data_IF_902243785360
#
_entry.id   IF_902243785360
#
_cell.length_a   1.000
_cell.length_b   1.000
_cell.length_c   1.000
_cell.angle_alpha   90.00
_cell.angle_beta   90.00
_cell.angle_gamma   90.00
#
_symmetry.space_group_name_H-M   'P 1'
#
loop_
_entity.id
_entity.type
_entity.pdbx_description
1 polymer ?
#
# COMPACT_ATOMS: atom_id res chain seq x y z
N UNK A 1 -25.07 12.47 -54.81
CA UNK A 1 -23.50 12.51 -54.32
C UNK A 1 -23.93 13.68 -53.42
N UNK A 2 -22.70 13.12 -52.35
CA UNK A 2 -22.29 13.72 -51.22
C UNK A 2 -23.11 13.90 -49.93
N UNK A 3 -22.84 14.53 -48.57
CA UNK A 3 -21.88 13.71 -47.80
C UNK A 3 -22.42 13.68 -46.53
N UNK A 4 -22.14 13.17 -45.42
CA UNK A 4 -22.12 13.55 -43.67
C UNK A 4 -21.34 14.12 -43.14
N UNK A 5 -21.96 15.17 -42.46
CA UNK A 5 -20.97 15.21 -40.85
C UNK A 5 -22.00 16.88 -40.08
N UNK A 6 -22.22 16.30 -39.00
CA UNK A 6 -21.38 16.25 -37.66
C UNK A 6 -21.84 17.60 -36.75
N UNK A 7 -22.44 17.64 -35.95
CA UNK A 7 -22.42 18.48 -34.68
C UNK A 7 -21.41 19.38 -34.31
N UNK A 8 -21.21 20.40 -34.48
CA UNK A 8 -19.69 20.66 -33.22
C UNK A 8 -20.57 21.63 -32.69
N UNK A 9 -20.30 21.42 -31.54
CA UNK A 9 -20.57 23.37 -29.88
C UNK A 9 -20.15 24.10 -30.57
N UNK A 10 -21.14 24.84 -30.18
CA UNK A 10 -20.79 26.53 -30.01
C UNK A 10 -21.20 26.85 -28.85
N UNK A 11 -20.24 27.14 -27.74
CA UNK A 11 -20.78 27.97 -27.16
C UNK A 11 -20.14 29.55 -26.92
N UNK A 12 -21.18 30.27 -26.37
CA UNK A 12 -21.06 31.86 -25.98
C UNK A 12 -20.24 32.06 -24.88
N UNK A 13 -19.34 33.05 -25.18
CA UNK A 13 -18.68 33.65 -23.60
C UNK A 13 -19.13 34.34 -22.90
N UNK A 14 -18.83 33.77 -21.97
CA UNK A 14 -18.91 34.65 -20.46
C UNK A 14 -20.02 35.85 -20.34
N UNK A 15 -21.27 35.48 -19.75
CA UNK A 15 -22.48 36.14 -18.84
C UNK A 15 -21.61 36.32 -17.58
N UNK A 16 -21.29 37.30 -17.46
CA UNK A 16 -21.25 37.84 -15.39
C UNK A 16 -22.46 37.25 -14.77
N UNK A 17 -22.70 36.43 -14.37
CA UNK A 17 -24.35 35.65 -13.50
C UNK A 17 -23.19 36.02 -12.50
N UNK A 18 -24.00 36.87 -11.48
CA UNK A 18 -24.09 36.95 -10.11
C UNK A 18 -25.08 35.25 -10.00
N UNK A 19 -24.50 34.49 -9.14
CA UNK A 19 -25.62 33.33 -8.97
C UNK A 19 -26.09 33.68 -8.07
N UNK A 20 -27.39 33.55 -8.00
CA UNK A 20 -28.48 34.04 -6.84
C UNK A 20 -28.85 32.25 -5.84
N UNK A 21 -27.60 32.87 -4.99
CA UNK A 21 -27.40 31.48 -3.95
C UNK A 21 -28.81 32.18 -2.61
N UNK A 22 -29.61 31.31 -3.10
CA UNK A 22 -30.80 30.81 -1.92
C UNK A 22 -31.79 29.88 -2.32
N UNK A 23 -31.49 28.47 -2.43
CA UNK A 23 -32.55 27.27 -1.76
C UNK A 23 -30.69 26.48 -1.84
N UNK A 24 -30.42 26.64 -0.32
CA UNK A 24 -29.89 25.26 0.07
C UNK A 24 -30.57 24.31 0.31
N UNK A 25 -30.11 22.95 0.96
CA UNK A 25 -30.73 21.27 0.86
C UNK A 25 -31.57 22.01 2.83
N UNK A 26 -32.31 22.89 2.73
CA UNK A 26 -33.45 22.57 3.68
C UNK A 26 -33.71 21.49 4.81
N UNK A 27 -34.68 21.06 3.66
CA UNK A 27 -35.38 20.08 4.31
C UNK A 27 -34.65 18.35 4.87
N UNK A 28 -33.36 18.13 4.68
CA UNK A 28 -32.64 16.96 4.24
C UNK A 28 -31.62 17.26 5.83
N UNK A 29 -31.45 18.88 6.28
CA UNK A 29 -30.85 19.29 7.34
C UNK A 29 -31.63 19.27 8.58
N UNK A 30 -32.97 19.73 8.16
CA UNK A 30 -33.85 19.61 9.19
C UNK A 30 -34.56 18.47 9.74
N UNK A 31 -34.71 17.82 9.01
CA UNK A 31 -34.98 16.46 9.57
C UNK A 31 -33.78 15.84 10.75
N UNK A 32 -32.47 15.95 9.94
CA UNK A 32 -31.34 15.31 10.86
C UNK A 32 -31.16 16.27 12.36
N UNK A 33 -31.63 16.99 11.96
CA UNK A 33 -32.14 18.39 13.57
C UNK A 33 -33.15 17.73 14.36
N UNK A 34 -34.13 17.54 14.22
CA UNK A 34 -35.70 17.07 14.74
C UNK A 34 -34.80 15.69 15.46
N UNK A 35 -34.03 14.91 14.57
CA UNK A 35 -33.88 13.58 15.02
C UNK A 35 -32.45 13.90 16.14
N UNK A 36 -32.12 14.92 15.72
CA UNK A 36 -31.22 15.11 17.35
C UNK A 36 -31.50 15.43 18.70
N UNK A 37 -32.66 16.26 18.27
CA UNK A 37 -33.23 16.53 19.39
C UNK A 37 -34.27 15.47 20.24
N UNK A 38 -34.80 14.39 19.40
CA UNK A 38 -35.35 13.66 20.18
C UNK A 38 -34.48 13.26 20.46
N UNK A 39 -33.45 12.49 20.29
CA UNK A 39 -32.07 11.82 21.10
C UNK A 39 -31.67 12.37 22.03
N UNK A 40 -31.38 14.01 22.48
CA UNK A 40 -31.14 14.25 23.45
C UNK A 40 -31.70 14.71 24.82
N UNK A 41 -33.58 14.50 23.89
CA UNK A 41 -34.27 14.19 25.18
C UNK A 41 -34.79 13.10 25.76
N UNK A 42 -34.43 12.05 25.30
CA UNK A 42 -34.55 11.04 25.88
C UNK A 42 -33.51 10.32 26.85
N UNK A 43 -32.25 11.22 26.66
CA UNK A 43 -30.97 10.63 27.26
C UNK A 43 -31.46 11.96 28.60
N UNK A 44 -31.90 13.05 28.21
CA UNK A 44 -32.30 13.67 29.16
C UNK A 44 -33.35 13.22 30.19
N UNK A 45 -34.37 13.05 29.77
CA UNK A 45 -35.05 12.27 30.35
C UNK A 45 -35.10 10.84 31.75
N UNK A 46 -33.60 10.15 30.96
CA UNK A 46 -33.22 8.95 31.51
C UNK A 46 -32.78 9.39 32.24
N UNK A 47 -31.70 9.99 32.58
CA UNK A 47 -30.66 10.84 33.62
C UNK A 47 -31.24 11.88 34.81
N UNK A 48 -32.84 11.92 34.05
CA UNK A 48 -33.04 13.47 34.99
C UNK A 48 -32.80 14.71 34.99
N UNK A 49 -31.86 14.85 33.86
CA UNK A 49 -30.98 15.81 33.75
C UNK A 49 -31.59 17.31 33.07
N UNK A 50 -31.68 18.60 33.96
CA UNK A 50 -32.06 19.67 33.06
C UNK A 50 -31.22 20.10 31.92
N UNK A 51 -32.01 20.95 30.93
CA UNK A 51 -31.26 21.75 29.52
C UNK A 51 -30.10 21.91 29.99
N UNK A 52 -30.19 22.94 31.06
CA UNK A 52 -29.74 24.02 31.78
C UNK A 52 -28.37 23.88 32.20
N UNK A 53 -28.14 22.19 32.69
CA UNK A 53 -27.05 21.43 33.41
C UNK A 53 -26.08 20.77 32.08
N UNK A 54 -26.82 20.42 31.31
CA UNK A 54 -26.02 20.35 30.53
C UNK A 54 -25.31 20.97 28.95
N UNK A 55 -26.14 21.64 29.09
CA UNK A 55 -25.79 22.90 28.31
C UNK A 55 -24.55 23.17 28.99
N UNK A 56 -24.46 23.23 30.18
CA UNK A 56 -23.35 23.85 31.03
C UNK A 56 -22.18 22.98 31.51
N UNK A 57 -22.56 21.59 31.12
CA UNK A 57 -21.35 20.87 31.55
C UNK A 57 -20.95 21.05 30.15
N UNK A 58 -21.77 20.59 28.90
CA UNK A 58 -21.09 20.89 27.45
C UNK A 58 -20.16 21.47 26.98
N UNK A 59 -20.21 22.70 27.58
CA UNK A 59 -19.94 24.14 27.25
C UNK A 59 -18.49 24.72 28.15
N UNK A 60 -18.26 24.13 29.33
CA UNK A 60 -16.79 24.08 30.26
C UNK A 60 -18.03 25.83 30.98
N UNK A 61 -19.17 25.87 31.21
CA UNK A 61 -20.27 26.85 31.56
C UNK A 61 -19.73 28.46 30.46
N UNK A 62 -19.80 28.27 29.58
CA UNK A 62 -19.63 29.23 28.44
C UNK A 62 -21.05 29.25 27.73
N UNK A 63 -22.05 28.89 27.86
CA UNK A 63 -23.33 28.91 27.36
C UNK A 63 -23.99 27.93 28.07
N UNK A 64 -25.24 28.29 28.83
CA UNK A 64 -26.73 27.91 29.30
C UNK A 64 -27.26 27.41 28.65
N UNK A 65 -27.53 27.93 27.39
CA UNK A 65 -28.57 27.87 26.40
C UNK A 65 -28.49 27.23 24.96
N UNK A 66 -27.63 26.09 25.11
CA UNK A 66 -27.04 25.20 23.77
C UNK A 66 -28.35 24.33 23.50
N UNK A 67 -28.75 23.70 24.31
CA UNK A 67 -29.40 23.02 23.98
C UNK A 67 -31.14 23.51 23.53
N UNK A 68 -31.21 24.51 24.33
CA UNK A 68 -32.18 25.51 23.67
C UNK A 68 -32.45 26.33 22.33
N UNK A 69 -31.50 27.02 21.85
CA UNK A 69 -30.66 27.48 20.65
C UNK A 69 -30.90 26.29 19.63
N UNK A 70 -30.60 24.57 19.54
CA UNK A 70 -30.61 23.68 18.96
C UNK A 70 -32.13 23.30 18.96
N UNK A 71 -33.14 23.05 19.99
CA UNK A 71 -34.49 23.40 19.67
C UNK A 71 -35.03 23.90 18.67
N UNK A 72 -34.46 25.77 18.70
CA UNK A 72 -35.26 26.93 18.07
C UNK A 72 -34.75 26.72 16.03
N UNK A 73 -33.97 25.82 16.34
CA UNK A 73 -33.26 26.27 14.94
C UNK A 73 -32.00 27.16 14.74
N UNK A 74 -31.97 27.65 15.83
CA UNK A 74 -31.17 28.77 15.83
C UNK A 74 -29.20 28.21 16.15
N UNK A 75 -29.24 26.99 16.56
CA UNK A 75 -28.26 26.38 16.69
C UNK A 75 -26.85 26.63 14.94
N UNK A 76 -25.50 27.34 15.83
CA UNK A 76 -24.76 27.21 14.48
C UNK A 76 -24.54 25.78 14.41
N UNK A 77 -24.22 25.15 12.88
CA UNK A 77 -23.51 24.07 12.97
C UNK A 77 -22.45 23.47 14.05
N UNK A 78 -22.68 22.67 14.75
CA UNK A 78 -22.30 22.23 16.43
C UNK A 78 -20.72 21.65 15.63
N UNK A 79 -19.28 22.11 15.94
CA UNK A 79 -17.95 21.04 16.21
C UNK A 79 -18.02 20.17 16.58
N UNK A 80 -16.99 19.29 16.28
CA UNK A 80 -16.85 17.71 16.68
C UNK A 80 -17.05 17.60 18.28
N UNK A 81 -16.07 18.82 18.77
CA UNK A 81 -16.14 18.95 20.30
C UNK A 81 -17.25 19.04 21.18
N UNK A 82 -17.75 19.99 20.50
CA UNK A 82 -19.31 19.64 20.84
C UNK A 82 -20.47 18.89 21.39
N UNK A 83 -20.04 18.23 20.06
CA UNK A 83 -21.04 16.59 20.08
C UNK A 83 -20.06 15.56 21.34
N UNK A 84 -18.95 15.78 21.11
CA UNK A 84 -18.04 15.47 22.36
C UNK A 84 -18.50 15.13 23.40
N UNK A 85 -18.65 16.78 23.89
CA UNK A 85 -19.14 16.99 25.16
C UNK A 85 -20.41 16.88 25.82
N UNK A 86 -21.36 16.95 24.88
CA UNK A 86 -22.51 16.41 24.82
C UNK A 86 -22.81 15.09 25.24
N UNK A 87 -21.97 14.92 24.26
CA UNK A 87 -22.11 13.18 24.40
C UNK A 87 -21.57 12.50 26.12
N UNK A 88 -20.69 13.04 26.56
CA UNK A 88 -19.69 12.72 27.36
C UNK A 88 -20.79 13.29 28.62
N UNK A 89 -21.44 14.65 28.91
CA UNK A 89 -22.57 15.00 29.72
C UNK A 89 -23.73 13.79 29.78
N UNK A 90 -24.12 13.76 28.71
CA UNK A 90 -25.49 12.54 28.71
C UNK A 90 -24.62 11.19 28.59
N UNK A 91 -23.57 10.77 29.15
CA UNK A 91 -23.52 9.21 29.34
C UNK A 91 -23.82 8.24 27.98
N UNK A 92 -23.20 8.85 26.40
CA UNK A 92 -24.00 8.32 25.25
C UNK A 92 -22.41 8.61 24.51
N UNK A 93 -22.92 8.06 23.33
CA UNK A 93 -21.86 8.12 22.16
C UNK A 93 -22.26 9.53 21.29
N UNK A 94 -21.18 10.24 20.56
CA UNK A 94 -21.00 11.02 18.98
C UNK A 94 -21.74 10.14 17.97
N UNK A 95 -21.64 9.06 18.15
CA UNK A 95 -22.84 7.81 16.89
C UNK A 95 -24.02 7.96 17.39
N UNK A 96 -24.46 7.95 18.88
CA UNK A 96 -25.66 8.03 19.61
C UNK A 96 -26.07 9.02 19.00
N UNK A 97 -26.04 10.29 19.05
CA UNK A 97 -26.31 11.33 19.26
C UNK A 97 -26.52 11.71 17.70
N UNK A 98 -25.47 11.64 16.68
CA UNK A 98 -25.34 11.63 15.66
C UNK A 98 -26.02 10.90 14.70
N UNK A 99 -25.83 9.91 14.74
CA UNK A 99 -26.94 8.52 13.75
C UNK A 99 -27.73 7.72 14.60
N UNK A 100 -28.26 7.82 15.36
CA UNK A 100 -28.85 7.15 16.78
C UNK A 100 -27.84 5.69 16.73
N UNK A 101 -27.40 5.53 16.94
CA UNK A 101 -26.49 3.75 17.11
C UNK A 101 -26.14 4.21 18.42
N UNK A 102 -26.57 2.93 19.45
CA UNK A 102 -26.42 3.13 20.64
C UNK A 102 -24.85 2.08 20.62
N UNK A 103 -23.91 2.18 22.09
CA UNK A 103 -22.56 1.74 21.70
C UNK A 103 -22.58 0.08 21.03
N UNK A 104 -23.77 -0.35 21.98
CA UNK A 104 -23.98 -1.71 21.96
C UNK A 104 -24.34 -2.34 20.72
N UNK A 105 -24.89 -1.76 19.78
CA UNK A 105 -25.34 -1.54 18.17
C UNK A 105 -23.99 -1.03 17.36
N UNK A 106 -23.57 -0.19 17.86
CA UNK A 106 -22.06 0.29 17.09
C UNK A 106 -20.83 -1.07 17.02
N UNK A 107 -21.88 -2.10 15.98
CA UNK A 107 -20.71 -3.07 15.58
C UNK A 107 -19.16 -2.50 14.46
N UNK A 108 -18.58 -2.36 15.35
CA UNK A 108 -17.42 -1.54 14.86
C UNK A 108 -17.22 -2.12 13.94
N UNK A 109 -17.70 -1.52 12.37
CA UNK A 109 -18.02 -2.24 11.16
C UNK A 109 -17.18 -3.63 10.52
N UNK A 110 -18.34 -4.98 11.08
CA UNK A 110 -17.76 -6.34 11.68
C UNK A 110 -17.78 -6.34 9.98
N UNK A 111 -16.93 -6.16 8.91
CA UNK A 111 -16.56 -6.67 7.57
C UNK A 111 -15.73 -7.75 7.43
N UNK A 112 -14.70 -7.34 8.54
CA UNK A 112 -13.40 -8.30 8.55
C UNK A 112 -13.24 -8.72 9.90
N UNK A 113 -13.24 -10.07 10.39
CA UNK A 113 -13.30 -10.78 11.63
C UNK A 113 -11.69 -10.60 12.32
N UNK A 114 -11.12 -9.16 12.20
CA UNK A 114 -9.77 -9.88 12.47
C UNK A 114 -10.28 -8.38 13.91
N UNK A 115 -10.06 -8.60 15.12
CA UNK A 115 -9.61 -8.15 16.42
C UNK A 115 -8.51 -7.40 15.90
N UNK A 116 -8.38 -6.15 15.88
CA UNK A 116 -7.32 -5.86 16.13
C UNK A 116 -7.10 -5.24 17.59
N UNK A 117 -6.55 -6.37 18.13
CA UNK A 117 -5.86 -5.89 19.51
C UNK A 117 -4.07 -5.16 19.14
N UNK A 118 -4.41 -4.81 18.12
CA UNK A 118 -2.69 -4.29 18.38
C UNK A 118 -2.86 -2.61 18.16
N UNK A 119 -2.55 -2.37 19.22
CA UNK A 119 -2.17 -1.23 19.57
C UNK A 119 -1.07 -0.75 18.70
N UNK A 120 -1.26 -0.10 17.31
CA UNK A 120 -0.13 1.15 17.10
C UNK A 120 1.44 1.11 17.26
N UNK A 121 1.80 -0.04 16.97
CA UNK A 121 2.67 -0.45 16.09
C UNK A 121 2.92 0.29 14.68
N UNK A 122 3.27 1.28 13.99
CA UNK A 122 3.48 1.85 13.07
C UNK A 122 3.84 0.22 12.13
N UNK A 123 3.46 0.59 11.20
CA UNK A 123 3.82 -0.86 10.01
C UNK A 123 5.35 -1.02 9.83
N UNK A 124 6.15 0.81 10.00
CA UNK A 124 7.46 0.51 9.67
C UNK A 124 8.40 -0.11 11.27
N UNK A 125 7.75 0.29 12.34
CA UNK A 125 8.07 -0.80 13.52
C UNK A 125 8.35 -2.37 13.33
N UNK A 126 7.28 -3.01 13.04
CA UNK A 126 6.87 -3.97 12.78
C UNK A 126 7.43 -5.39 11.79
N UNK A 127 8.24 -3.95 10.76
CA UNK A 127 8.95 -4.67 9.60
C UNK A 127 9.93 -3.46 9.31
N UNK A 128 10.78 -3.47 9.95
CA UNK A 128 12.10 -2.69 9.43
C UNK A 128 12.67 -2.57 7.99
N UNK A 129 12.83 -1.73 7.08
CA UNK A 129 13.70 -1.85 5.83
C UNK A 129 14.93 -1.95 6.51
N UNK A 130 15.49 -3.22 6.04
CA UNK A 130 16.93 -3.60 6.76
C UNK A 130 17.59 -4.55 5.45
N UNK A 131 16.86 -4.63 4.14
CA UNK A 131 17.14 -5.64 2.85
C UNK A 131 17.78 -4.82 2.56
N UNK A 132 19.07 -4.37 2.02
CA UNK A 132 19.62 -3.46 0.50
C UNK A 132 19.52 -3.80 -0.71
N UNK A 133 18.51 -2.68 -1.39
CA UNK A 133 18.42 -2.99 -3.00
C UNK A 133 19.90 -2.41 -3.54
N UNK A 134 20.33 -3.45 -4.50
CA UNK A 134 20.87 -3.27 -5.48
C UNK A 134 20.81 -2.62 -6.66
N UNK A 135 21.59 -1.15 -7.57
CA UNK A 135 21.04 -0.85 -8.73
C UNK A 135 21.69 -2.28 -9.91
N UNK A 136 20.41 -2.81 -10.40
CA UNK A 136 20.86 -3.24 -11.96
C UNK A 136 20.56 -2.09 -13.16
N UNK A 137 21.28 -2.91 -13.92
CA UNK A 137 21.32 -1.55 -15.22
C UNK A 137 21.48 -2.88 -16.35
N UNK A 138 20.85 -2.81 -17.65
CA UNK A 138 20.66 -3.51 -18.67
C UNK A 138 21.98 -3.48 -19.25
N UNK A 139 22.47 -4.45 -19.26
CA UNK A 139 24.07 -4.92 -19.66
C UNK A 139 23.81 -5.31 -21.43
N UNK A 140 25.15 -5.90 -22.23
CA UNK A 140 25.27 -5.71 -23.18
C UNK A 140 24.70 -7.23 -23.82
N UNK A 141 24.06 -7.90 -24.69
CA UNK A 141 24.02 -9.38 -24.64
C UNK A 141 25.32 -10.18 -24.93
N UNK A 142 25.32 -10.95 -24.62
CA UNK A 142 26.02 -11.66 -24.22
C UNK A 142 26.11 -13.10 -25.27
N UNK A 143 27.10 -13.21 -25.84
CA UNK A 143 27.16 -14.00 -26.65
C UNK A 143 28.02 -15.63 -26.09
N UNK A 144 26.96 -16.67 -26.00
CA UNK A 144 27.16 -17.60 -24.91
C UNK A 144 27.58 -18.93 -26.12
N UNK A 145 28.50 -19.43 -26.54
CA UNK A 145 28.88 -20.24 -27.35
C UNK A 145 28.82 -20.11 -28.50
N UNK A 146 28.21 -18.97 -29.03
CA UNK A 146 28.39 -18.95 -30.91
C UNK A 146 27.24 -18.48 -31.46
N UNK A 147 26.12 -19.41 -31.10
CA UNK A 147 24.66 -19.28 -31.59
C UNK A 147 23.54 -17.98 -31.09
N UNK A 148 23.84 -17.82 -29.59
CA UNK A 148 22.32 -16.88 -29.05
C UNK A 148 23.00 -15.93 -28.16
N UNK A 149 21.98 -14.71 -28.48
CA UNK A 149 22.38 -13.66 -27.57
C UNK A 149 21.15 -14.01 -26.62
N UNK A 150 22.14 -13.85 -25.29
CA UNK A 150 21.40 -13.84 -23.99
C UNK A 150 21.23 -12.23 -23.60
N UNK A 151 20.08 -11.59 -22.85
CA UNK A 151 20.21 -10.76 -22.31
C UNK A 151 21.00 -10.73 -20.90
N UNK A 152 21.79 -9.88 -20.44
CA UNK A 152 22.67 -9.86 -19.31
C UNK A 152 22.47 -8.39 -18.61
N UNK A 153 22.65 -8.44 -17.00
CA UNK A 153 22.86 -7.13 -16.52
C UNK A 153 24.01 -7.31 -15.80
N UNK A 154 24.02 -5.62 -15.26
CA UNK A 154 25.60 -5.46 -14.51
C UNK A 154 24.61 -5.15 -13.05
N UNK A 155 25.21 -5.85 -12.02
CA UNK A 155 24.77 -5.75 -11.05
C UNK A 155 25.63 -5.13 -9.96
N UNK A 156 25.25 -3.51 -9.12
CA UNK A 156 26.89 -3.19 -8.55
C UNK A 156 26.18 -3.73 -7.46
N UNK A 157 26.96 -4.37 -6.26
CA UNK A 157 26.54 -4.45 -5.25
C UNK A 157 27.53 -3.72 -4.13
N UNK A 158 28.11 -2.61 -4.69
CA UNK A 158 29.27 -1.98 -3.99
C UNK A 158 27.79 -0.65 -2.97
N UNK A 159 27.03 -0.20 -3.82
CA UNK A 159 26.12 0.85 -3.38
C UNK A 159 24.61 0.45 -3.50
N UNK A 160 24.46 1.02 -2.35
CA UNK A 160 22.36 0.44 -2.05
C UNK A 160 21.82 1.70 -3.01
N UNK A 161 20.75 1.04 -3.53
CA UNK A 161 20.11 2.97 -3.92
C UNK A 161 18.72 2.82 -3.06
N UNK A 162 18.37 1.74 -2.19
CA UNK A 162 16.66 1.59 -1.33
C UNK A 162 16.93 0.50 -0.16
N UNK A 163 16.31 0.37 0.25
CA UNK A 163 15.95 0.12 1.28
C UNK A 163 14.34 -0.79 1.53
N UNK A 164 14.52 -2.37 1.28
CA UNK A 164 13.32 -3.03 1.33
C UNK A 164 13.01 -3.73 2.52
N UNK A 165 11.48 -4.06 2.81
CA UNK A 165 11.17 -4.46 4.53
C UNK A 165 11.75 -5.70 4.18
N UNK A 166 12.21 -5.81 5.82
CA UNK A 166 12.58 -7.28 5.69
C UNK A 166 11.52 -8.30 6.28
N UNK A 167 10.83 -9.54 5.84
CA UNK A 167 10.15 -10.34 5.67
C UNK A 167 10.53 -10.84 7.44
N UNK A 168 9.80 -11.61 8.21
CA UNK A 168 9.43 -12.22 9.30
C UNK A 168 10.90 -13.51 9.59
N UNK A 169 10.29 -14.08 8.69
CA UNK A 169 11.56 -15.28 8.14
C UNK A 169 12.43 -15.22 7.63
N UNK A 170 12.67 -14.05 7.25
CA UNK A 170 14.24 -13.29 6.99
C UNK A 170 15.07 -12.44 7.84
N UNK A 171 14.66 -12.65 9.57
CA UNK A 171 14.76 -11.74 10.52
C UNK A 171 16.34 -12.25 10.74
N UNK A 172 16.45 -13.13 10.50
CA UNK A 172 17.84 -13.88 11.03
C UNK A 172 18.75 -13.85 9.86
N UNK A 173 18.50 -13.54 8.54
CA UNK A 173 19.34 -13.36 7.85
C UNK A 173 20.16 -12.02 7.54
N UNK A 174 21.33 -11.71 7.87
CA UNK A 174 21.62 -10.36 7.34
C UNK A 174 21.80 -10.08 6.20
N UNK A 175 22.50 -11.31 5.44
CA UNK A 175 23.26 -11.64 4.19
C UNK A 175 22.61 -11.15 2.99
N UNK A 176 21.28 -11.14 3.39
CA UNK A 176 20.23 -11.03 2.01
C UNK A 176 20.29 -9.84 1.21
N UNK A 177 19.96 -9.60 0.09
CA UNK A 177 19.90 -8.10 -0.73
C UNK A 177 18.85 -8.17 -1.60
N UNK A 178 18.11 -7.26 -2.13
CA UNK A 178 17.63 -7.15 -3.33
C UNK A 178 18.05 -6.72 -4.45
N UNK A 179 17.36 -7.15 -5.32
CA UNK A 179 17.81 -6.18 -6.95
C UNK A 179 16.55 -6.02 -7.25
N UNK A 180 16.23 -4.61 -8.19
CA UNK A 180 15.28 -5.04 -9.25
C UNK A 180 15.69 -5.48 -10.67
N UNK A 181 14.35 -6.24 -10.80
CA UNK A 181 14.23 -7.37 -12.30
C UNK A 181 14.20 -6.05 -13.44
N UNK A 182 15.40 -6.14 -14.66
CA UNK A 182 15.46 -5.60 -15.81
C UNK A 182 15.26 -6.68 -17.01
N UNK A 183 15.33 -6.03 -18.56
CA UNK A 183 15.16 -6.92 -19.07
C UNK A 183 13.10 -7.68 -19.00
N UNK A 184 13.04 -8.09 -20.49
CA UNK A 184 12.19 -9.13 -20.10
C UNK A 184 12.29 -10.65 -20.49
N UNK A 185 13.71 -11.19 -20.09
CA UNK A 185 13.63 -12.61 -20.22
C UNK A 185 13.46 -13.63 -19.36
N UNK A 186 12.71 -13.11 -18.21
CA UNK A 186 12.15 -14.15 -17.38
C UNK A 186 10.50 -14.07 -17.75
N UNK A 187 10.05 -13.01 -18.17
CA UNK A 187 8.83 -13.34 -18.50
C UNK A 187 7.80 -13.99 -18.53
N UNK A 188 6.72 -14.52 -18.26
CA UNK A 188 6.13 -14.11 -16.95
C UNK A 188 6.05 -14.15 -16.05
N UNK A 189 7.23 -15.30 -15.51
CA UNK A 189 7.83 -15.27 -14.20
C UNK A 189 8.04 -14.23 -14.03
N UNK A 190 8.84 -13.37 -14.48
CA UNK A 190 8.80 -11.84 -13.56
C UNK A 190 9.19 -10.86 -14.17
N UNK A 191 8.34 -9.49 -14.21
CA UNK A 191 8.11 -8.51 -14.74
C UNK A 191 9.30 -7.64 -14.45
N UNK A 192 10.25 -6.67 -15.49
CA UNK A 192 10.85 -5.48 -15.47
C UNK A 192 10.18 -4.82 -14.67
N UNK A 193 11.09 -4.41 -13.85
CA UNK A 193 10.92 -3.61 -12.65
C UNK A 193 10.74 -4.37 -11.27
N UNK A 194 10.34 -6.01 -11.17
CA UNK A 194 9.63 -6.58 -9.69
C UNK A 194 11.26 -6.42 -8.58
N UNK A 195 10.77 -6.33 -7.61
CA UNK A 195 12.15 -6.46 -6.64
C UNK A 195 11.96 -7.70 -6.47
N UNK A 196 13.40 -8.46 -6.37
CA UNK A 196 13.52 -9.84 -5.76
C UNK A 196 14.22 -9.88 -5.04
N UNK A 197 14.25 -10.78 -3.72
CA UNK A 197 15.13 -10.68 -2.66
C UNK A 197 15.74 -11.91 -2.96
N UNK A 198 17.19 -11.67 -2.46
CA UNK A 198 18.42 -13.03 -2.83
C UNK A 198 19.34 -13.59 -1.71
N UNK A 199 19.20 -14.60 -1.57
CA UNK A 199 19.83 -15.36 -0.51
C UNK A 199 21.21 -16.00 -0.67
N UNK A 200 22.65 -14.77 -1.10
CA UNK A 200 23.58 -15.65 -1.39
C UNK A 200 24.28 -16.71 -0.66
N UNK A 201 24.04 -17.03 0.85
CA UNK A 201 24.88 -18.42 1.07
C UNK A 201 23.57 -19.16 1.45
N UNK A 202 22.47 -19.65 0.85
CA UNK A 202 21.74 -20.69 1.04
C UNK A 202 22.20 -21.38 -1.07
N UNK A 203 22.58 -22.25 -1.09
CA UNK A 203 22.76 -23.05 -2.20
C UNK A 203 21.19 -23.41 -3.14
N UNK A 204 21.94 -23.07 -4.11
CA UNK A 204 20.73 -23.12 -5.40
C UNK A 204 20.53 -24.77 -5.83
N UNK A 205 19.13 -25.18 -6.01
CA UNK A 205 19.02 -26.75 -6.32
C UNK A 205 18.38 -26.40 -7.74
N UNK A 206 18.48 -27.17 -8.53
CA UNK A 206 17.51 -27.51 -9.89
C UNK A 206 16.10 -26.98 -9.68
N UNK A 207 15.58 -26.46 -10.72
CA UNK A 207 14.42 -25.83 -10.19
C UNK A 207 13.95 -24.37 -9.43
N UNK A 208 15.21 -23.87 -8.76
CA UNK A 208 15.30 -22.38 -7.93
C UNK A 208 15.67 -21.35 -9.34
N UNK A 209 15.08 -20.27 -9.00
CA UNK A 209 15.71 -19.49 -9.63
C UNK A 209 16.58 -18.66 -8.87
N UNK A 210 17.97 -18.07 -10.14
CA UNK A 210 18.77 -17.57 -9.19
C UNK A 210 19.37 -16.79 -10.10
N UNK A 211 20.23 -15.67 -9.53
CA UNK A 211 21.32 -15.01 -10.04
C UNK A 211 22.51 -15.62 -10.21
N UNK A 212 22.95 -15.25 -11.47
CA UNK A 212 24.50 -16.01 -11.81
C UNK A 212 25.40 -14.75 -11.89
N UNK A 213 26.72 -14.44 -10.82
CA UNK A 213 27.44 -12.92 -11.65
C UNK A 213 28.85 -14.07 -12.31
N UNK A 214 29.06 -13.51 -13.64
CA UNK A 214 29.86 -14.04 -14.70
C UNK A 214 31.33 -13.15 -13.94
N UNK A 215 32.35 -14.22 -14.51
CA UNK A 215 33.54 -13.57 -13.93
C UNK A 215 33.72 -12.60 -15.21
N UNK A 216 34.48 -11.34 -14.94
CA UNK A 216 35.70 -10.82 -15.93
C UNK A 216 36.67 -11.45 -16.29
N UNK A 217 36.81 -11.65 -17.61
CA UNK A 217 38.17 -12.16 -17.87
C UNK A 217 39.54 -10.93 -17.69
N UNK A 218 39.28 -10.18 -17.29
CA UNK A 218 40.02 -9.10 -17.45
C UNK A 218 39.90 -8.21 -16.15
N UNK A 219 39.15 -8.18 -15.42
CA UNK A 219 38.78 -7.52 -14.06
C UNK A 219 38.65 -8.63 -13.23
N UNK A 220 39.10 -8.15 -11.69
CA UNK A 220 38.74 -9.57 -10.69
C UNK A 220 37.41 -8.65 -9.72
N UNK A 221 36.55 -8.86 -10.99
CA UNK A 221 35.17 -8.62 -10.57
C UNK A 221 34.11 -9.63 -11.31
N UNK A 222 32.65 -8.97 -10.67
CA UNK A 222 31.61 -9.59 -11.97
C UNK A 222 31.50 -8.92 -13.42
N UNK A 223 31.95 -9.15 -14.45
CA UNK A 223 30.96 -8.66 -15.52
C UNK A 223 29.89 -8.24 -15.64
N UNK A 224 28.88 -9.43 -15.58
CA UNK A 224 27.26 -9.39 -15.46
C UNK A 224 26.62 -10.36 -14.99
N UNK A 225 25.66 -10.09 -14.84
CA UNK A 225 24.45 -10.81 -14.26
C UNK A 225 23.15 -11.64 -14.79
N UNK A 226 22.89 -12.47 -15.06
CA UNK A 226 22.16 -13.04 -15.30
C UNK A 226 20.52 -14.01 -14.12
N UNK A 227 20.03 -13.46 -14.84
CA UNK A 227 18.84 -14.09 -13.46
C UNK A 227 17.85 -15.01 -15.04
N UNK A 228 18.16 -16.13 -14.25
CA UNK A 228 17.34 -17.43 -14.73
C UNK A 228 16.94 -18.44 -13.88
N UNK A 229 16.19 -19.24 -14.63
CA UNK A 229 15.99 -20.87 -13.79
C UNK A 229 17.15 -21.80 -14.01
N UNK A 230 17.42 -22.04 -12.98
CA UNK A 230 18.62 -23.70 -12.52
C UNK A 230 17.84 -24.51 -12.98
N UNK A 231 18.25 -25.22 -14.50
CA UNK A 231 17.92 -26.63 -14.79
C UNK A 231 18.65 -27.30 -14.08
N UNK A 232 19.98 -27.60 -14.14
CA UNK A 232 20.74 -28.24 -13.78
C UNK A 232 22.24 -28.12 -13.23
N UNK A 233 22.89 -28.38 -12.77
CA UNK A 233 24.09 -27.92 -11.91
C UNK A 233 24.97 -29.14 -12.61
N UNK A 234 26.20 -29.10 -12.99
CA UNK A 234 26.92 -30.37 -12.87
C UNK A 234 28.58 -29.31 -12.63
N UNK A 235 29.48 -30.19 -12.56
CA UNK A 235 31.39 -29.87 -12.37
C UNK A 235 31.72 -28.95 -13.28
N UNK A 236 30.73 -29.03 -14.62
CA UNK A 236 31.32 -28.74 -15.76
C UNK A 236 31.07 -27.44 -16.37
N UNK A 237 29.61 -27.42 -16.27
CA UNK A 237 28.69 -26.60 -16.61
C UNK A 237 27.44 -26.09 -15.81
N UNK A 238 26.63 -25.11 -16.05
CA UNK A 238 25.22 -24.63 -15.42
C UNK A 238 24.46 -24.65 -16.54
N UNK A 239 23.43 -25.42 -16.88
CA UNK A 239 22.03 -25.29 -17.80
C UNK A 239 21.19 -24.26 -16.95
N UNK A 240 21.18 -23.28 -17.83
CA UNK A 240 20.17 -22.44 -17.06
C UNK A 240 18.52 -22.10 -18.33
N UNK A 241 17.69 -21.73 -17.66
CA UNK A 241 16.69 -21.47 -18.82
C UNK A 241 16.20 -20.38 -18.28
N UNK A 242 16.18 -19.54 -20.02
CA UNK A 242 15.17 -18.07 -19.77
C UNK A 242 13.82 -18.79 -20.39
N UNK A 243 12.84 -17.95 -20.33
CA UNK A 243 11.18 -17.95 -20.82
C UNK A 243 10.70 -16.96 -21.66
N UNK A 244 11.44 -16.02 -22.07
CA UNK A 244 11.09 -15.18 -23.23
C UNK A 244 12.39 -15.02 -24.14
N UNK A 245 13.05 -15.09 -24.96
CA UNK A 245 12.08 -16.50 -25.70
C UNK A 245 12.62 -17.69 -25.08
N UNK A 246 11.34 -18.57 -24.84
CA UNK A 246 11.83 -20.00 -24.08
C UNK A 246 12.90 -20.54 -24.61
N UNK A 247 13.95 -20.81 -24.12
CA UNK A 247 15.46 -21.14 -24.61
C UNK A 247 16.35 -21.41 -22.76
N UNK A 248 17.26 -22.87 -23.46
CA UNK A 248 17.52 -23.80 -22.43
C UNK A 248 19.07 -23.15 -23.45
N UNK A 249 19.97 -22.92 -22.22
CA UNK A 249 21.58 -23.26 -22.26
C UNK A 249 22.34 -22.99 -21.75
N UNK A 250 23.61 -22.95 -21.42
CA UNK A 250 24.63 -23.60 -20.99
C UNK A 250 25.91 -22.68 -20.58
N UNK A 251 26.08 -22.25 -19.41
CA UNK A 251 27.28 -21.39 -19.12
C UNK A 251 28.35 -22.40 -18.14
N UNK A 252 29.56 -22.28 -19.08
CA UNK A 252 30.61 -22.96 -18.05
C UNK A 252 30.72 -22.90 -16.44
N UNK A 253 31.25 -23.46 -15.87
CA UNK A 253 31.64 -23.15 -14.59
C UNK A 253 32.48 -23.18 -14.31
N UNK A 254 33.47 -22.33 -14.84
CA UNK A 254 34.85 -21.29 -15.04
C UNK A 254 34.51 -20.17 -15.37
N UNK A 255 32.98 -20.01 -16.15
CA UNK A 255 33.06 -18.17 -16.18
C UNK A 255 32.01 -18.10 -14.79
N UNK A 256 31.60 -18.78 -14.31
CA UNK A 256 30.95 -18.49 -13.04
C UNK A 256 31.49 -18.18 -11.77
N UNK A 257 31.30 -16.75 -11.33
CA UNK A 257 31.64 -16.47 -9.84
C UNK A 257 31.21 -16.71 -9.01
N UNK A 258 29.73 -16.41 -8.97
CA UNK A 258 28.77 -16.69 -8.05
C UNK A 258 27.36 -17.07 -8.70
N UNK A 259 26.43 -17.92 -8.08
CA UNK A 259 25.19 -18.39 -7.75
C UNK A 259 24.26 -17.93 -7.09
N UNK A 260 23.91 -16.98 -6.85
CA UNK A 260 23.02 -16.81 -5.80
C UNK A 260 21.48 -16.97 -5.99
N UNK A 261 20.87 -17.48 -4.77
CA UNK A 261 19.67 -18.17 -5.37
C UNK A 261 18.02 -16.98 -4.40
N UNK A 262 17.35 -17.10 -5.61
CA UNK A 262 15.86 -16.01 -5.46
C UNK A 262 15.22 -16.79 -4.26
N UNK A 263 14.85 -15.88 -3.29
CA UNK A 263 13.75 -16.07 -1.97
C UNK A 263 12.62 -15.98 -2.78
N UNK A 264 11.92 -17.03 -2.58
CA UNK A 264 10.72 -17.40 -3.00
C UNK A 264 9.56 -17.28 -2.21
N UNK A 265 8.02 -17.13 -2.75
CA UNK A 265 6.94 -17.08 -1.42
C UNK A 265 7.25 -18.50 -0.88
N UNK A 266 7.52 -19.88 -1.46
CA UNK A 266 7.69 -20.86 -1.03
C UNK A 266 9.05 -20.98 0.46
N UNK A 267 10.04 -20.18 0.54
CA UNK A 267 10.77 -20.03 1.33
C UNK A 267 10.59 -18.95 2.51
N UNK A 268 9.14 -18.05 2.28
CA UNK A 268 8.59 -17.49 3.56
C UNK A 268 7.48 -18.01 4.19
N UNK A 269 7.08 -19.05 3.78
CA UNK A 269 6.31 -19.96 4.20
C UNK A 269 6.20 -20.54 5.49
N UNK A 270 7.35 -21.04 5.32
CA UNK A 270 7.83 -22.23 6.30
C UNK A 270 8.26 -23.51 5.65
#
# INVERSE_FOLDING_TARGET
MLAEALNAGNCPPLSTGKCPNDQKPLMRDNARMTDLIERLEERLTALGKSDREVSLLATEGRSSDLIRDLRRGRGKRMGIEAYQRLAEALETTVSYLRDGVHAAEASPNRRTGYESHAADRSFDEALPRTIPVYGTALGAELDLNGDELVESHIVELTEAIDWVRRPPLLARRSDVYAVYITGSSMEPRFEPGDPVIVDPKRPPRPGDDVIVQLADRHTEGAKAALIKRLVRRSAKALTLRQYNPPMDFEVAADEVLAVHRVVMMRDLLG
#
